data_IF_844690462720
#
_entry.id   IF_844690462720
#
_cell.length_a   1.000
_cell.length_b   1.000
_cell.length_c   1.000
_cell.angle_alpha   90.00
_cell.angle_beta   90.00
_cell.angle_gamma   90.00
#
_symmetry.space_group_name_H-M   'P 1'
#
loop_
_entity.id
_entity.type
_entity.pdbx_description
1 polymer ?
#
# COMPACT_ATOMS: atom_id res chain seq x y z
N UNK A 1 -12.10 1.13 -1.03
CA UNK A 1 -12.94 0.23 -0.13
C UNK A 1 -14.26 1.24 -0.18
N UNK A 2 -15.12 0.94 -0.15
CA UNK A 2 -16.71 1.32 -0.22
C UNK A 2 -16.60 1.35 1.03
N UNK A 3 -16.88 1.75 1.71
CA UNK A 3 -17.40 2.19 3.02
C UNK A 3 -18.86 2.49 3.08
N UNK A 4 -19.72 1.38 2.81
CA UNK A 4 -20.98 1.74 2.78
C UNK A 4 -21.65 1.95 4.44
N UNK A 5 -22.01 3.19 4.69
CA UNK A 5 -22.49 3.50 5.94
C UNK A 5 -23.79 2.45 6.51
N UNK A 6 -24.40 1.61 5.43
CA UNK A 6 -25.56 1.15 5.30
C UNK A 6 -25.72 -0.17 6.24
N UNK A 7 -24.95 -1.12 6.05
CA UNK A 7 -24.91 -2.41 6.62
C UNK A 7 -24.56 -2.22 8.15
N UNK A 8 -25.05 -2.90 8.86
CA UNK A 8 -24.76 -3.37 10.54
C UNK A 8 -23.51 -3.48 10.71
N UNK A 9 -22.74 -4.25 9.81
CA UNK A 9 -21.24 -4.85 10.08
C UNK A 9 -20.54 -3.49 10.18
N UNK A 10 -20.70 -2.76 9.09
CA UNK A 10 -19.96 -1.36 8.80
C UNK A 10 -19.85 -0.51 9.75
N UNK A 11 -21.17 -0.34 10.31
CA UNK A 11 -21.59 0.47 11.16
C UNK A 11 -20.85 0.66 12.65
N UNK A 12 -21.01 -1.05 13.25
CA UNK A 12 -20.59 -1.45 14.11
C UNK A 12 -18.65 -0.73 14.30
N UNK A 13 -18.15 -1.54 12.63
CA UNK A 13 -16.55 -1.13 12.77
C UNK A 13 -16.35 0.40 12.85
N UNK A 14 -17.20 1.61 11.86
CA UNK A 14 -17.00 2.89 12.57
C UNK A 14 -17.20 3.26 14.15
N UNK A 15 -18.48 2.82 14.56
CA UNK A 15 -18.78 3.07 15.61
C UNK A 15 -17.61 2.85 16.71
N UNK A 16 -17.15 1.28 16.47
CA UNK A 16 -15.79 1.28 17.36
C UNK A 16 -14.54 1.84 17.05
N UNK A 17 -14.48 2.27 16.05
CA UNK A 17 -13.39 3.13 15.95
C UNK A 17 -13.74 4.45 16.30
N UNK A 18 -14.85 5.36 17.04
CA UNK A 18 -15.13 6.20 17.31
C UNK A 18 -14.97 6.19 18.46
N UNK A 19 -15.64 4.94 19.48
CA UNK A 19 -15.28 4.70 20.28
C UNK A 19 -14.10 5.02 21.49
N UNK A 20 -12.67 4.03 19.89
CA UNK A 20 -11.37 4.43 20.39
C UNK A 20 -10.94 5.24 19.99
N UNK A 21 -11.46 6.49 20.39
CA UNK A 21 -11.20 7.86 19.61
C UNK A 21 -10.83 8.40 17.95
N UNK A 22 -11.60 7.93 17.32
CA UNK A 22 -11.84 8.26 15.96
C UNK A 22 -12.70 9.58 15.76
N UNK A 23 -12.31 10.81 15.31
CA UNK A 23 -13.28 11.66 15.13
C UNK A 23 -14.86 10.91 14.42
N UNK A 24 -16.07 11.44 14.99
CA UNK A 24 -17.54 10.99 14.92
C UNK A 24 -18.23 11.27 13.23
N UNK A 25 -17.24 12.07 12.73
CA UNK A 25 -17.51 12.66 11.32
C UNK A 25 -17.50 10.92 10.76
N UNK A 26 -16.74 10.15 10.99
CA UNK A 26 -16.29 9.04 9.94
C UNK A 26 -17.70 8.16 9.71
N UNK A 27 -18.64 8.56 10.70
CA UNK A 27 -19.91 7.95 10.89
C UNK A 27 -20.67 8.04 9.74
N UNK A 28 -20.84 9.40 9.20
CA UNK A 28 -21.86 10.07 7.97
C UNK A 28 -20.14 10.53 6.49
N UNK A 29 -19.81 10.79 6.84
CA UNK A 29 -18.22 10.69 5.82
C UNK A 29 -18.85 9.72 4.71
N UNK A 30 -18.87 10.18 3.14
CA UNK A 30 -18.61 9.37 2.15
C UNK A 30 -17.67 8.70 2.13
N UNK A 31 -16.57 9.62 2.59
CA UNK A 31 -14.84 8.72 2.23
C UNK A 31 -14.28 9.11 3.75
N UNK A 32 -14.98 7.95 4.71
CA UNK A 32 -14.47 8.60 5.89
C UNK A 32 -12.61 8.05 6.37
N UNK A 33 -12.38 9.11 6.79
CA UNK A 33 -10.91 9.25 6.97
C UNK A 33 -10.18 9.67 8.58
N UNK A 34 -9.63 8.82 9.26
CA UNK A 34 -8.84 9.22 9.97
C UNK A 34 -7.86 9.87 10.66
N UNK A 35 -7.11 9.42 9.62
CA UNK A 35 -5.56 10.52 9.44
C UNK A 35 -4.31 9.75 10.25
N UNK A 36 -3.32 9.58 9.83
CA UNK A 36 -2.20 9.10 10.09
C UNK A 36 -1.75 9.45 11.71
N UNK A 37 -1.87 10.82 12.13
CA UNK A 37 -1.83 11.16 13.68
C UNK A 37 -2.76 10.59 14.46
N UNK A 38 -3.55 10.52 14.36
CA UNK A 38 -4.92 9.97 15.12
C UNK A 38 -5.32 8.40 15.45
N UNK A 39 -4.76 7.57 13.93
CA UNK A 39 -4.44 6.13 13.91
C UNK A 39 -3.83 5.02 15.02
N UNK A 40 -2.74 6.14 15.30
CA UNK A 40 -2.01 5.30 16.86
C UNK A 40 -3.10 4.87 17.84
N UNK A 41 -3.60 6.07 18.01
CA UNK A 41 -4.36 6.41 19.84
C UNK A 41 -5.40 5.58 19.27
N UNK A 42 -6.13 5.23 17.88
CA UNK A 42 -7.40 4.14 17.49
C UNK A 42 -6.62 2.92 17.83
N UNK A 43 -5.58 2.32 17.30
CA UNK A 43 -4.89 1.09 17.14
C UNK A 43 -4.62 0.43 18.87
N UNK A 44 -3.96 1.48 19.90
CA UNK A 44 -3.95 1.18 21.15
C UNK A 44 -4.80 1.14 22.03
N UNK A 45 -6.53 2.09 21.66
CA UNK A 45 -7.38 1.77 22.70
C UNK A 45 -8.22 0.92 21.88
N UNK A 46 -8.10 -0.01 20.83
CA UNK A 46 -8.66 -1.36 20.78
C UNK A 46 -8.13 -2.18 21.20
N UNK A 47 -6.55 -2.04 21.38
CA UNK A 47 -5.78 -3.29 22.09
C UNK A 47 -6.45 -3.25 23.10
N UNK A 48 -6.29 -2.05 24.26
CA UNK A 48 -6.86 -2.47 25.82
C UNK A 48 -8.25 -2.44 25.86
N UNK A 49 -9.25 -2.43 24.57
CA UNK A 49 -10.98 -2.58 24.40
C UNK A 49 -10.52 -4.21 24.67
N UNK A 50 -9.68 -5.07 23.67
CA UNK A 50 -9.41 -6.25 23.36
C UNK A 50 -9.03 -6.99 25.01
N UNK A 51 -8.17 -6.44 25.68
CA UNK A 51 -7.73 -6.72 26.60
C UNK A 51 -8.99 -6.27 28.19
N UNK A 52 -9.38 -5.55 27.72
CA UNK A 52 -10.61 -4.94 28.95
C UNK A 52 -11.47 -6.00 28.84
N UNK A 53 -11.81 -6.91 27.82
CA UNK A 53 -12.66 -7.98 27.51
C UNK A 53 -11.95 -9.81 27.65
N UNK A 54 -10.75 -9.27 28.37
CA UNK A 54 -10.21 -10.73 28.57
C UNK A 54 -9.16 -11.16 27.45
N UNK A 55 -8.95 -10.70 26.57
CA UNK A 55 -8.58 -11.05 25.14
C UNK A 55 -7.11 -11.17 25.77
N UNK A 56 -6.27 -11.67 24.82
CA UNK A 56 -4.67 -11.36 25.16
C UNK A 56 -3.82 -10.79 23.76
N UNK A 57 -3.80 -10.07 23.41
CA UNK A 57 -2.50 -9.31 22.75
C UNK A 57 -0.86 -9.56 22.80
N UNK A 58 -0.45 -10.72 22.30
CA UNK A 58 1.14 -10.87 22.31
C UNK A 58 1.71 -10.33 21.48
N UNK A 59 2.43 -8.93 21.10
CA UNK A 59 3.61 -8.48 20.46
C UNK A 59 4.96 -9.21 20.66
N UNK A 60 5.66 -8.68 19.33
CA UNK A 60 6.99 -9.36 19.07
C UNK A 60 6.77 -11.18 19.00
N UNK A 61 5.74 -11.45 18.30
CA UNK A 61 5.24 -12.81 18.19
C UNK A 61 4.69 -13.23 17.02
N UNK A 62 5.36 -13.90 16.54
CA UNK A 62 5.32 -14.74 15.09
C UNK A 62 4.71 -16.10 14.92
N UNK A 63 3.71 -15.88 14.09
CA UNK A 63 3.53 -17.62 13.50
C UNK A 63 4.49 -18.04 12.80
N UNK A 64 4.80 -19.40 13.02
CA UNK A 64 6.17 -19.88 12.10
C UNK A 64 5.74 -21.27 11.46
N UNK A 65 4.23 -21.90 12.45
CA UNK A 65 4.01 -23.06 11.63
C UNK A 65 2.65 -23.44 12.26
N UNK A 66 1.93 -24.27 11.22
CA UNK A 66 0.70 -25.15 11.65
C UNK A 66 0.44 -26.66 11.49
N UNK A 67 0.04 -26.84 12.67
CA UNK A 67 -0.26 -28.65 12.86
C UNK A 67 -1.15 -29.03 12.97
N UNK A 68 -1.40 -30.10 12.08
CA UNK A 68 -2.38 -30.79 11.22
C UNK A 68 -2.47 -32.16 12.29
N UNK A 69 -3.53 -32.83 12.80
CA UNK A 69 -3.95 -33.87 13.80
C UNK A 69 -4.24 -34.79 12.36
N UNK A 70 -4.23 -36.32 12.73
CA UNK A 70 -4.65 -37.18 11.83
C UNK A 70 -5.84 -37.20 11.58
N UNK A 71 -6.87 -36.37 11.66
CA UNK A 71 -8.00 -36.40 10.59
C UNK A 71 -7.80 -35.09 10.02
N UNK A 72 -6.57 -34.76 9.77
CA UNK A 72 -6.84 -33.46 8.56
C UNK A 72 -6.66 -32.13 9.45
N UNK A 73 -7.88 -31.61 10.62
CA UNK A 73 -7.80 -30.90 11.11
C UNK A 73 -6.82 -30.34 11.77
N UNK A 74 -6.54 -28.38 11.99
CA UNK A 74 -5.44 -27.99 12.68
C UNK A 74 -5.59 -28.83 14.08
N UNK A 75 -4.58 -28.79 14.59
CA UNK A 75 -4.37 -28.96 16.20
C UNK A 75 -3.31 -28.19 16.76
N UNK A 76 -2.56 -27.50 16.41
CA UNK A 76 -1.94 -26.81 16.93
C UNK A 76 -1.29 -25.78 15.69
N UNK A 77 -0.82 -24.32 16.47
CA UNK A 77 0.40 -23.71 15.60
C UNK A 77 1.65 -23.19 16.64
N UNK A 78 2.54 -23.43 16.03
CA UNK A 78 3.84 -23.13 16.41
C UNK A 78 3.87 -21.42 15.62
N UNK A 79 4.82 -20.65 17.52
CA UNK A 79 4.60 -19.21 17.09
C UNK A 79 6.26 -19.10 17.71
N UNK A 80 6.98 -17.81 17.30
CA UNK A 80 8.01 -17.51 17.90
C UNK A 80 7.84 -15.88 19.12
N UNK A 81 8.45 -16.44 19.86
CA UNK A 81 8.15 -15.00 20.49
C UNK A 81 10.18 -14.32 20.78
N UNK A 82 10.04 -13.38 20.60
CA UNK A 82 10.82 -12.22 20.91
C UNK A 82 11.30 -11.83 22.03
N UNK A 83 11.99 -12.32 23.07
CA UNK A 83 11.46 -11.57 24.56
C UNK A 83 12.48 -10.23 24.55
N UNK A 84 12.41 -9.20 25.68
CA UNK A 84 13.00 -8.12 25.45
C UNK A 84 14.75 -7.81 25.52
N UNK A 85 15.09 -9.28 25.78
CA UNK A 85 16.80 -9.47 25.79
C UNK A 85 17.04 -9.80 24.38
N UNK A 86 16.09 -10.31 23.89
CA UNK A 86 16.37 -10.30 22.06
C UNK A 86 16.39 -11.98 21.95
N UNK A 87 16.34 -12.81 22.76
CA UNK A 87 16.33 -13.92 22.51
C UNK A 87 14.86 -14.42 22.01
N UNK A 88 14.75 -15.80 21.40
CA UNK A 88 13.69 -16.00 20.68
C UNK A 88 13.31 -17.27 21.57
N UNK A 89 11.77 -17.15 21.61
CA UNK A 89 11.58 -19.07 22.69
C UNK A 89 10.59 -19.33 21.46
N UNK A 90 10.38 -20.36 21.21
CA UNK A 90 9.43 -21.42 20.29
C UNK A 90 8.44 -21.85 21.29
N UNK A 91 7.06 -21.83 20.93
CA UNK A 91 5.91 -22.00 21.86
C UNK A 91 5.55 -22.84 20.65
N UNK A 92 4.10 -24.04 21.36
CA UNK A 92 3.20 -24.81 20.81
C UNK A 92 1.91 -24.57 21.24
N UNK A 93 0.73 -23.70 20.59
CA UNK A 93 -0.45 -23.32 21.39
C UNK A 93 -1.66 -24.59 20.70
N UNK A 94 -2.13 -25.33 21.42
CA UNK A 94 -3.23 -25.99 21.13
C UNK A 94 -4.40 -25.05 20.29
N UNK A 95 -4.52 -25.31 18.84
CA UNK A 95 -5.97 -24.59 18.91
C UNK A 95 -6.44 -25.69 17.90
N UNK A 96 -8.05 -25.39 17.63
CA UNK A 96 -8.62 -26.26 16.17
C UNK A 96 -8.95 -24.67 15.23
N UNK A 97 -9.16 -23.84 15.72
CA UNK A 97 -8.80 -22.32 14.97
C UNK A 97 -8.09 -21.44 14.67
N UNK A 98 -7.73 -20.80 13.71
CA UNK A 98 -6.94 -19.90 13.51
C UNK A 98 -7.86 -19.08 12.30
N UNK A 99 -7.65 -17.41 12.43
CA UNK A 99 -7.93 -16.43 11.73
C UNK A 99 -6.59 -16.12 11.48
N UNK A 100 -5.95 -16.35 9.84
CA UNK A 100 -4.81 -15.88 9.24
C UNK A 100 -5.47 -14.10 9.05
N UNK A 101 -4.86 -12.92 9.23
CA UNK A 101 -5.09 -11.62 8.92
C UNK A 101 -4.31 -11.18 8.96
N UNK A 102 -2.56 -11.64 8.51
CA UNK A 102 -1.45 -11.01 8.76
C UNK A 102 -0.93 -9.98 7.18
N UNK A 103 -2.30 -9.64 6.28
CA UNK A 103 -1.81 -9.12 5.49
C UNK A 103 -0.82 -9.43 4.32
N UNK A 104 -0.90 -9.04 3.36
CA UNK A 104 -0.24 -9.15 1.85
C UNK A 104 1.66 -9.02 2.41
N UNK A 105 2.26 -8.25 3.12
CA UNK A 105 3.44 -8.25 3.77
C UNK A 105 3.82 -9.18 4.12
N UNK A 106 3.15 -9.94 4.72
CA UNK A 106 4.06 -11.28 5.53
C UNK A 106 4.36 -12.21 4.45
N UNK A 107 5.48 -12.25 3.68
CA UNK A 107 5.66 -12.93 2.85
C UNK A 107 6.26 -14.34 3.40
N UNK A 108 6.78 -14.13 4.47
CA UNK A 108 6.95 -15.55 5.08
C UNK A 108 6.22 -16.03 5.68
N UNK A 109 4.90 -15.66 6.16
CA UNK A 109 3.63 -16.32 6.24
C UNK A 109 3.19 -17.18 4.95
N UNK A 110 3.12 -16.77 3.68
CA UNK A 110 3.04 -17.31 2.39
C UNK A 110 3.80 -18.38 2.21
N UNK A 111 5.10 -18.16 2.39
CA UNK A 111 6.16 -19.39 2.36
C UNK A 111 5.62 -20.69 2.91
N UNK A 112 5.84 -20.28 4.46
CA UNK A 112 4.91 -21.23 5.23
C UNK A 112 3.83 -22.13 4.98
N UNK A 113 2.92 -21.75 4.58
CA UNK A 113 1.66 -21.42 4.08
C UNK A 113 1.95 -22.62 3.03
N UNK A 114 2.58 -22.28 2.30
CA UNK A 114 3.05 -23.28 0.81
C UNK A 114 3.55 -24.68 1.24
N UNK A 115 4.49 -24.49 2.10
CA UNK A 115 5.02 -25.46 2.65
C UNK A 115 4.22 -26.51 3.31
N UNK A 116 3.20 -25.88 3.92
CA UNK A 116 2.01 -26.61 4.52
C UNK A 116 1.11 -27.38 3.46
N UNK A 117 1.35 -26.95 2.40
CA UNK A 117 0.10 -27.62 1.28
C UNK A 117 -0.72 -26.96 1.75
N UNK A 118 -1.03 -25.50 1.77
CA UNK A 118 -2.24 -24.85 1.67
C UNK A 118 -2.63 -24.15 0.60
N UNK A 119 -3.42 -24.32 -0.46
CA UNK A 119 -3.73 -24.03 -1.71
C UNK A 119 -4.09 -22.81 -1.59
N UNK A 120 -3.06 -22.01 -2.69
CA UNK A 120 -3.38 -20.92 -3.35
C UNK A 120 -3.28 -20.85 -4.86
N UNK A 121 -3.46 -19.52 -5.34
CA UNK A 121 -3.68 -19.60 -6.87
C UNK A 121 -2.70 -18.12 -7.02
N UNK A 122 -2.45 -18.02 -8.20
CA UNK A 122 -1.84 -16.41 -8.52
C UNK A 122 -2.82 -15.71 -8.66
N UNK A 123 -2.97 -14.59 -8.22
CA UNK A 123 -3.97 -13.35 -8.52
C UNK A 123 -3.34 -12.15 -8.87
N UNK A 124 -3.95 -11.40 -10.12
CA UNK A 124 -4.15 -9.83 -10.15
C UNK A 124 -3.56 -9.24 -9.89
N UNK A 125 -2.65 -8.18 -9.48
CA UNK A 125 -2.19 -7.13 -8.43
C UNK A 125 -1.82 -5.80 -9.17
N UNK A 126 -1.27 -5.00 -8.62
CA UNK A 126 -0.28 -3.90 -9.20
C UNK A 126 0.71 -3.30 -8.31
N UNK A 127 1.57 -2.67 -9.97
CA UNK A 127 2.54 -2.20 -9.36
C UNK A 127 2.66 -0.60 -10.12
N UNK A 128 3.46 -0.17 -9.27
CA UNK A 128 4.17 1.49 -9.88
C UNK A 128 5.04 2.51 -9.29
N UNK A 129 4.60 3.86 -9.00
CA UNK A 129 5.10 4.42 -8.48
C UNK A 129 4.44 5.56 -7.70
N UNK A 130 4.40 6.21 -6.44
CA UNK A 130 3.95 7.31 -5.81
C UNK A 130 4.49 8.32 -7.07
N UNK A 131 3.27 9.09 -6.87
CA UNK A 131 3.30 10.66 -7.86
C UNK A 131 2.72 11.28 -7.10
N UNK A 132 3.19 12.66 -7.05
CA UNK A 132 3.09 14.01 -6.18
C UNK A 132 2.88 15.13 -7.18
N UNK A 133 1.90 16.12 -6.39
CA UNK A 133 1.47 17.39 -7.27
C UNK A 133 1.41 18.17 -6.15
N UNK A 134 1.72 19.83 -6.29
CA UNK A 134 0.91 20.48 -5.60
C UNK A 134 -0.17 21.02 -5.65
N UNK A 135 -0.92 20.45 -3.85
CA UNK A 135 -2.33 19.94 -3.54
C UNK A 135 -3.02 21.83 -3.97
N UNK A 136 -2.05 22.36 -4.33
CA UNK A 136 -2.95 23.64 -4.82
C UNK A 136 -3.59 23.99 -6.31
N UNK A 137 -2.30 23.15 -7.30
CA UNK A 137 -2.75 22.82 -8.44
C UNK A 137 -3.80 21.95 -8.44
N UNK A 138 -3.91 20.36 -8.03
CA UNK A 138 -4.98 19.44 -8.07
C UNK A 138 -6.29 20.25 -7.88
N UNK A 139 -6.39 21.18 -6.51
CA UNK A 139 -7.58 21.81 -6.13
C UNK A 139 -8.00 23.02 -7.64
N UNK A 140 -6.89 23.91 -7.85
CA UNK A 140 -7.46 24.43 -9.31
C UNK A 140 -8.00 23.71 -9.91
N UNK A 141 -7.48 22.61 -10.54
CA UNK A 141 -8.39 21.62 -11.60
C UNK A 141 -9.45 21.07 -11.62
N UNK A 142 -9.50 20.92 -10.13
CA UNK A 142 -11.16 20.32 -9.94
C UNK A 142 -12.17 21.07 -9.06
N UNK A 143 -11.97 22.45 -8.93
CA UNK A 143 -12.31 23.41 -8.22
C UNK A 143 -12.93 24.67 -8.76
N UNK A 144 -12.11 24.71 -9.63
CA UNK A 144 -11.62 25.77 -10.47
C UNK A 144 -11.55 27.26 -9.73
N UNK A 145 -12.36 28.16 -10.00
CA UNK A 145 -12.43 29.24 -9.23
C UNK A 145 -12.85 29.27 -7.16
N UNK A 146 -13.06 28.42 -6.82
CA UNK A 146 -13.64 27.85 -5.76
C UNK A 146 -12.11 27.20 -5.06
N UNK A 147 -11.13 27.00 -5.53
CA UNK A 147 -9.80 26.10 -5.23
C UNK A 147 -9.51 26.70 -3.91
N UNK A 148 -9.73 28.00 -3.36
CA UNK A 148 -8.98 28.17 -2.49
C UNK A 148 -10.09 28.55 -1.26
N UNK A 149 -11.39 27.78 -1.58
CA UNK A 149 -12.50 27.69 -0.55
C UNK A 149 -12.37 26.86 0.77
N UNK A 150 -12.28 27.41 1.92
CA UNK A 150 -11.95 26.36 3.08
C UNK A 150 -12.96 25.38 3.57
N UNK A 151 -13.86 25.47 3.00
CA UNK A 151 -15.06 24.51 2.53
C UNK A 151 -14.69 23.42 1.93
N UNK A 152 -14.31 23.35 0.88
CA UNK A 152 -14.09 22.33 0.31
C UNK A 152 -12.64 21.31 0.87
N UNK A 153 -11.96 21.98 1.28
CA UNK A 153 -10.68 21.46 1.36
C UNK A 153 -10.01 21.15 0.83
N UNK A 154 -8.48 20.00 0.98
CA UNK A 154 -8.13 19.27 -0.38
C UNK A 154 -8.82 18.63 -1.05
N UNK A 155 -8.66 18.97 -2.73
CA UNK A 155 -9.07 18.08 -3.43
C UNK A 155 -9.03 16.70 -3.63
N UNK A 156 -9.69 15.45 -3.77
CA UNK A 156 -9.59 14.29 -3.65
C UNK A 156 -9.50 13.80 -4.81
N UNK A 157 -8.58 12.54 -5.63
CA UNK A 157 -9.21 12.70 -6.89
C UNK A 157 -8.95 10.48 -7.15
N UNK A 158 -9.92 9.97 -8.40
CA UNK A 158 -9.32 8.96 -8.28
C UNK A 158 -9.59 8.63 -9.92
N UNK A 159 -8.33 8.32 -10.53
CA UNK A 159 -8.35 8.30 -12.10
C UNK A 159 -8.14 6.72 -12.48
N UNK A 160 -8.74 6.38 -13.55
CA UNK A 160 -8.43 4.75 -14.02
C UNK A 160 -8.35 5.18 -15.51
N UNK A 161 -7.90 4.29 -16.72
CA UNK A 161 -7.98 4.39 -17.42
C UNK A 161 -6.97 2.95 -18.23
N UNK A 162 -8.35 2.87 -19.32
CA UNK A 162 -8.11 1.28 -20.08
C UNK A 162 -7.26 2.10 -21.31
N UNK A 163 -6.13 1.47 -21.88
CA UNK A 163 -5.08 1.36 -23.14
C UNK A 163 -5.99 0.29 -24.19
N UNK A 164 -5.25 1.00 -25.56
CA UNK A 164 -5.60 0.34 -26.41
C UNK A 164 -4.64 -1.15 -26.81
N UNK A 165 -3.97 -1.09 -25.67
CA UNK A 165 -2.75 -2.55 -25.62
C UNK A 165 -3.57 -3.53 -24.46
N UNK A 166 -4.69 -3.14 -24.04
CA UNK A 166 -5.58 -4.03 -23.30
C UNK A 166 -5.20 -3.98 -21.86
N UNK A 167 -4.14 -3.05 -21.48
CA UNK A 167 -3.36 -3.19 -20.08
C UNK A 167 -4.28 -1.22 -19.43
N UNK A 168 -4.34 -1.38 -18.72
CA UNK A 168 -4.87 -0.57 -17.44
C UNK A 168 -3.91 0.00 -16.46
N UNK A 169 -4.06 1.62 -16.51
CA UNK A 169 -3.24 2.08 -14.88
C UNK A 169 -4.50 2.50 -14.45
N UNK A 170 -4.36 3.40 -13.04
CA UNK A 170 -4.79 4.07 -12.37
C UNK A 170 -4.46 4.53 -10.77
N UNK A 171 -4.95 5.64 -10.54
CA UNK A 171 -4.75 5.95 -9.31
C UNK A 171 -5.20 5.47 -7.79
N UNK A 172 -4.03 4.87 -6.91
CA UNK A 172 -4.69 4.16 -5.53
C UNK A 172 -4.38 5.14 -4.51
N UNK A 173 -4.92 5.09 -3.21
CA UNK A 173 -4.84 5.64 -2.07
C UNK A 173 -4.43 6.87 -2.27
N UNK A 174 -5.45 7.74 -3.07
CA UNK A 174 -4.68 9.51 -3.17
C UNK A 174 -5.33 9.61 -1.78
N UNK A 175 -4.16 10.78 -1.39
CA UNK A 175 -3.81 11.44 -0.39
C UNK A 175 -4.03 12.90 -0.56
N UNK A 176 -4.74 13.07 -0.24
CA UNK A 176 -4.93 14.83 -0.28
C UNK A 176 -3.88 15.63 0.88
N UNK A 177 -3.60 16.81 0.48
CA UNK A 177 -2.60 16.86 1.65
C UNK A 177 -1.83 16.39 2.70
N UNK A 178 -1.18 15.44 1.67
CA UNK A 178 -0.53 14.27 2.31
C UNK A 178 0.93 14.45 1.92
N UNK A 179 1.43 13.19 2.28
CA UNK A 179 3.27 12.83 2.29
C UNK A 179 3.25 11.70 1.34
N UNK A 180 4.24 11.58 0.99
CA UNK A 180 5.14 9.82 0.53
C UNK A 180 6.12 9.63 1.75
N UNK A 181 5.83 8.31 2.20
CA UNK A 181 6.15 7.05 3.23
C UNK A 181 7.20 5.94 3.01
N UNK A 182 7.78 6.11 3.72
CA UNK A 182 8.42 4.56 3.50
C UNK A 182 7.69 3.29 4.12
N UNK A 183 7.75 2.52 3.28
CA UNK A 183 6.66 1.76 3.75
C UNK A 183 7.23 -0.04 3.50
N UNK A 184 8.60 0.26 3.54
CA UNK A 184 9.57 -1.38 3.61
C UNK A 184 9.59 -1.84 4.98
N UNK A 185 9.02 -3.20 4.51
CA UNK A 185 9.44 -4.64 5.61
C UNK A 185 10.57 -5.28 5.62
N UNK A 186 10.80 -5.43 4.66
CA UNK A 186 11.95 -6.48 4.12
C UNK A 186 13.97 -5.71 4.46
N UNK A 187 14.52 -5.94 4.41
CA UNK A 187 15.63 -5.40 4.59
C UNK A 187 16.27 -5.66 3.18
N UNK A 188 16.71 -4.15 2.94
CA UNK A 188 17.38 -3.75 1.46
C UNK A 188 16.40 -3.99 0.25
N UNK A 189 15.12 -3.23 0.78
CA UNK A 189 13.81 -2.98 -0.34
C UNK A 189 13.40 -1.86 -0.09
N UNK A 190 13.41 -0.64 -1.12
CA UNK A 190 12.70 0.18 -0.52
C UNK A 190 11.00 0.09 -1.67
N UNK A 191 10.22 1.08 -0.81
CA UNK A 191 8.73 0.67 -0.93
C UNK A 191 8.28 1.74 -0.52
N UNK A 192 7.33 2.79 -1.43
CA UNK A 192 6.50 3.86 -1.03
C UNK A 192 5.33 3.39 -0.95
N UNK A 193 4.47 4.34 -0.01
CA UNK A 193 2.65 4.45 0.23
C UNK A 193 3.13 5.99 0.44
N UNK A 194 1.49 6.81 0.35
CA UNK A 194 1.36 7.68 1.03
C UNK A 194 0.72 7.57 2.41
N UNK A 195 0.71 8.52 3.05
CA UNK A 195 -0.63 9.08 4.40
C UNK A 195 -0.49 10.47 4.02
N UNK A 196 -2.25 11.07 4.82
CA UNK A 196 -2.04 12.42 5.70
C UNK A 196 -2.82 12.37 6.58
N UNK A 197 -2.44 13.59 7.44
CA UNK A 197 -3.02 13.98 8.57
C UNK A 197 -4.30 14.01 8.39
N UNK A 198 -5.09 14.09 9.77
CA UNK A 198 -6.20 14.37 9.74
C UNK A 198 -6.92 15.79 9.19
N UNK A 199 -5.80 16.90 9.20
CA UNK A 199 -6.67 18.11 8.61
C UNK A 199 -5.92 18.29 7.04
N UNK A 200 -5.22 16.85 6.56
CA UNK A 200 -4.75 17.30 4.74
C UNK A 200 -4.46 18.50 4.41
N UNK A 201 -3.07 18.79 5.31
CA UNK A 201 -2.85 20.18 5.18
C UNK A 201 -1.47 20.73 4.70
N UNK A 202 -0.97 18.88 4.10
CA UNK A 202 0.09 19.12 3.30
C UNK A 202 0.35 19.98 2.19
N UNK A 203 1.34 20.38 1.94
CA UNK A 203 1.65 21.35 0.18
C UNK A 203 1.29 20.02 -0.95
N UNK A 204 1.45 19.41 -0.76
CA UNK A 204 1.38 17.98 -2.06
C UNK A 204 0.06 16.79 -1.74
N UNK A 205 -0.45 17.14 -2.74
CA UNK A 205 -1.79 15.89 -2.78
C UNK A 205 -0.57 14.63 -3.57
N UNK A 206 -0.67 13.19 -3.18
CA UNK A 206 0.09 12.05 -4.00
C UNK A 206 -1.09 10.74 -4.14
N UNK A 207 -0.73 10.28 -5.24
CA UNK A 207 -1.23 9.20 -4.92
C UNK A 207 -0.48 7.77 -5.72
N UNK A 208 -0.72 6.32 -5.44
CA UNK A 208 -0.06 5.05 -6.31
C UNK A 208 -0.13 5.85 -7.70
N UNK A 209 0.10 5.40 -8.51
CA UNK A 209 0.30 5.51 -9.96
C UNK A 209 0.60 3.82 -10.69
N UNK A 210 -0.02 3.29 -10.78
CA UNK A 210 0.19 1.64 -10.79
C UNK A 210 -0.78 0.84 -11.85
N UNK A 211 -0.13 -0.13 -12.51
CA UNK A 211 -0.51 -0.76 -13.52
C UNK A 211 -0.78 -2.09 -13.64
N UNK A 212 -1.82 -2.97 -13.86
CA UNK A 212 -2.18 -4.27 -13.38
C UNK A 212 -0.53 -5.18 -14.14
N UNK A 213 -0.79 -6.16 -12.78
CA UNK A 213 0.05 -7.33 -13.20
C UNK A 213 -0.35 -8.84 -13.18
N UNK A 214 -0.70 -9.23 -14.62
CA UNK A 214 -1.10 -10.53 -14.69
C UNK A 214 -0.82 -11.64 -14.27
N UNK A 215 -1.55 -12.72 -13.80
CA UNK A 215 -1.12 -13.85 -13.81
C UNK A 215 0.03 -14.37 -14.87
N UNK A 216 -0.17 -14.37 -15.98
CA UNK A 216 0.97 -14.79 -17.57
C UNK A 216 2.04 -13.51 -17.56
N UNK A 217 1.92 -13.02 -16.97
CA UNK A 217 3.11 -11.62 -17.30
C UNK A 217 4.04 -12.53 -16.23
N UNK A 218 3.65 -13.19 -15.19
CA UNK A 218 4.91 -14.32 -14.04
C UNK A 218 5.26 -15.07 -15.07
N UNK A 219 7.07 -15.58 -14.75
CA UNK A 219 7.60 -16.56 -15.09
C UNK A 219 7.62 -17.70 -14.79
N UNK A 220 7.07 -18.84 -15.00
CA UNK A 220 7.01 -20.42 -14.43
C UNK A 220 5.80 -20.75 -13.74
N UNK A 221 5.83 -21.74 -12.83
CA UNK A 221 4.29 -22.00 -12.19
C UNK A 221 4.17 -21.39 -10.94
N UNK A 222 5.17 -20.85 -9.94
CA UNK A 222 5.33 -21.03 -8.84
C UNK A 222 4.61 -20.11 -7.92
N UNK A 223 3.66 -20.36 -7.30
CA UNK A 223 2.39 -19.40 -6.72
C UNK A 223 2.78 -18.14 -6.31
N UNK A 224 4.09 -17.89 -6.00
CA UNK A 224 4.63 -17.27 -5.16
C UNK A 224 5.28 -15.97 -5.90
N UNK A 225 5.33 -16.29 -7.34
CA UNK A 225 6.29 -15.65 -8.13
C UNK A 225 5.91 -14.03 -8.27
N UNK A 226 4.70 -13.77 -8.17
CA UNK A 226 4.53 -12.03 -7.97
C UNK A 226 5.32 -11.99 -6.98
N UNK A 227 5.08 -12.95 -5.59
CA UNK A 227 6.20 -12.36 -4.52
C UNK A 227 7.56 -11.46 -4.81
N UNK A 228 8.02 -12.69 -5.48
CA UNK A 228 9.40 -12.52 -6.05
C UNK A 228 9.62 -11.43 -6.72
N UNK A 229 8.40 -10.67 -7.87
CA UNK A 229 8.64 -10.13 -8.69
C UNK A 229 8.34 -8.53 -7.53
N UNK A 230 7.62 -8.58 -7.18
CA UNK A 230 7.62 -7.03 -5.86
C UNK A 230 8.97 -7.07 -5.04
N UNK A 231 9.32 -8.34 -4.28
CA UNK A 231 10.86 -8.06 -3.62
C UNK A 231 12.06 -7.85 -4.70
N UNK A 232 12.09 -8.11 -6.26
CA UNK A 232 12.71 -7.52 -6.97
C UNK A 232 13.53 -6.00 -7.41
N UNK A 233 12.04 -5.62 -7.24
CA UNK A 233 11.73 -4.34 -7.70
C UNK A 233 12.21 -3.45 -6.62
N UNK A 234 11.71 -3.76 -5.32
CA UNK A 234 12.15 -3.29 -4.09
C UNK A 234 13.74 -3.23 -3.72
N UNK A 235 14.47 -4.61 -4.30
CA UNK A 235 15.82 -4.13 -4.08
C UNK A 235 16.59 -3.57 -5.01
N UNK A 236 15.30 -3.46 -6.52
CA UNK A 236 16.35 -2.46 -7.69
C UNK A 236 16.03 -1.09 -7.16
N UNK A 237 15.31 -1.27 -6.56
CA UNK A 237 14.93 0.72 -6.52
C UNK A 237 15.70 0.92 -4.73
N UNK A 238 15.96 -0.22 -4.28
CA UNK A 238 16.95 0.36 -2.42
C UNK A 238 18.10 0.23 -3.61
N UNK A 239 19.08 -0.40 -4.96
CA UNK A 239 20.41 -0.33 -5.06
C UNK A 239 20.40 1.36 -6.17
N UNK A 240 19.34 1.72 -6.83
CA UNK A 240 19.03 2.77 -7.56
C UNK A 240 18.75 4.10 -6.63
N UNK A 241 18.76 4.19 -5.40
CA UNK A 241 18.18 4.83 -4.38
C UNK A 241 19.41 4.95 -3.55
N UNK A 242 20.79 4.17 -3.74
CA UNK A 242 22.12 4.43 -3.39
C UNK A 242 22.27 3.64 -2.15
N UNK A 243 21.53 2.33 -2.24
CA UNK A 243 21.30 1.60 -0.78
C UNK A 243 21.26 2.44 0.45
N UNK A 244 20.67 3.29 1.03
CA UNK A 244 20.75 3.54 2.16
C UNK A 244 18.98 3.91 2.48
N UNK A 245 17.92 3.59 1.64
CA UNK A 245 16.85 3.23 1.82
C UNK A 245 16.63 5.00 1.53
N UNK A 246 17.41 5.40 0.45
CA UNK A 246 16.79 6.59 -0.23
C UNK A 246 15.57 6.18 -1.26
N UNK A 247 14.73 7.03 -1.42
CA UNK A 247 14.14 6.30 -3.13
C UNK A 247 14.38 6.87 -4.14
N UNK A 248 14.63 6.35 -5.24
CA UNK A 248 14.69 6.56 -6.69
C UNK A 248 13.40 7.80 -6.69
N UNK A 249 14.00 8.70 -7.89
CA UNK A 249 12.42 9.42 -7.92
C UNK A 249 12.92 10.16 -9.57
N UNK A 250 12.21 10.61 -10.31
CA UNK A 250 12.45 10.98 -11.39
C UNK A 250 10.93 11.84 -11.72
N UNK A 251 11.19 13.20 -12.49
CA UNK A 251 10.01 13.68 -12.91
C UNK A 251 9.11 13.12 -13.83
N UNK A 252 8.17 13.71 -14.37
CA UNK A 252 6.90 12.97 -14.84
C UNK A 252 7.44 13.53 -16.84
N UNK A 253 7.44 14.55 -16.73
CA UNK A 253 8.33 15.04 -17.78
C UNK A 253 9.40 14.36 -18.64
N UNK A 254 10.39 14.17 -17.32
CA UNK A 254 11.72 13.10 -17.92
C UNK A 254 11.19 11.83 -18.04
N UNK A 255 10.32 11.10 -17.28
CA UNK A 255 9.73 9.83 -17.23
C UNK A 255 9.67 9.45 -18.64
N UNK A 256 8.41 10.64 -19.46
CA UNK A 256 7.90 10.99 -20.85
C UNK A 256 8.90 10.24 -21.48
N UNK A 257 9.82 11.44 -21.72
CA UNK A 257 10.40 11.45 -22.46
C UNK A 257 12.23 10.63 -22.41
N UNK A 258 12.22 9.86 -21.29
CA UNK A 258 13.01 8.24 -21.37
C UNK A 258 14.00 9.25 -20.56
N UNK A 259 14.30 10.16 -19.82
CA UNK A 259 15.50 10.70 -19.17
C UNK A 259 15.62 10.47 -17.62
N UNK A 260 16.72 10.45 -16.87
CA UNK A 260 16.97 10.47 -16.08
C UNK A 260 16.79 12.04 -15.44
N UNK A 261 16.55 12.45 -14.19
CA UNK A 261 16.53 13.39 -13.51
C UNK A 261 17.31 13.51 -12.58
N UNK A 262 17.58 15.09 -12.81
CA UNK A 262 18.64 15.55 -12.29
C UNK A 262 18.96 16.29 -10.95
N UNK A 263 17.41 17.00 -10.68
CA UNK A 263 16.95 17.34 -9.47
C UNK A 263 15.66 17.92 -9.78
N UNK A 264 15.15 18.30 -8.66
CA UNK A 264 13.48 18.99 -8.35
C UNK A 264 13.39 20.20 -9.18
N UNK A 265 12.11 20.85 -9.26
CA UNK A 265 11.64 21.25 -10.04
C UNK A 265 10.40 22.15 -8.95
N UNK A 266 9.14 22.63 -9.61
CA UNK A 266 8.21 23.39 -8.76
C UNK A 266 7.63 22.18 -7.79
N UNK A 267 7.60 20.92 -7.81
CA UNK A 267 7.08 20.10 -6.58
C UNK A 267 8.21 19.37 -6.04
N UNK A 268 8.07 19.72 -4.85
CA UNK A 268 9.34 18.76 -3.71
C UNK A 268 8.86 17.35 -3.13
N UNK A 269 9.50 16.73 -3.32
CA UNK A 269 9.23 15.21 -3.33
C UNK A 269 8.75 15.71 -1.23
N UNK A 270 8.14 14.36 -0.81
CA UNK A 270 7.84 14.46 0.66
C UNK A 270 8.44 13.22 1.11
N UNK A 271 8.90 12.10 0.17
CA UNK A 271 9.52 11.03 0.80
C UNK A 271 10.88 11.55 2.20
N UNK A 272 10.57 10.63 3.27
CA UNK A 272 10.86 11.88 4.54
C UNK A 272 12.83 11.39 4.75
N UNK A 273 12.52 10.11 3.42
CA UNK A 273 14.73 9.79 4.03
C UNK A 273 15.66 10.24 2.48
N UNK A 274 14.72 11.55 2.20
CA UNK A 274 15.53 11.59 0.61
C UNK A 274 15.27 11.28 -0.47
N UNK A 275 15.24 11.40 -1.80
CA UNK A 275 15.48 11.07 -3.04
C UNK A 275 16.50 11.18 -3.70
N UNK A 276 16.88 9.72 -4.56
CA UNK A 276 17.39 10.32 -5.70
C UNK A 276 17.20 10.58 -6.78
N UNK A 277 17.72 11.07 -7.72
CA UNK A 277 17.13 12.00 -8.57
C UNK A 277 18.05 10.65 -9.68
N UNK A 278 17.38 10.06 -10.49
CA UNK A 278 17.53 9.34 -11.76
C UNK A 278 16.34 8.92 -12.59
N UNK A 279 16.79 7.69 -13.00
CA UNK A 279 15.43 7.38 -14.33
C UNK A 279 14.92 5.62 -13.29
N UNK A 280 13.66 5.50 -13.82
CA UNK A 280 13.06 4.52 -13.32
C UNK A 280 12.93 3.24 -13.61
N UNK A 281 13.78 3.35 -15.41
CA UNK A 281 13.91 2.16 -15.75
C UNK A 281 13.77 0.63 -15.55
N UNK A 282 15.11 0.74 -14.17
CA UNK A 282 15.94 -0.34 -13.84
C UNK A 282 15.00 -1.07 -12.39
N UNK A 283 13.64 0.17 -11.90
CA UNK A 283 13.46 -0.57 -11.13
C UNK A 283 12.09 -1.26 -11.05
N UNK A 284 11.53 -1.50 -12.76
CA UNK A 284 10.17 -1.67 -12.54
C UNK A 284 10.11 -2.37 -13.96
N UNK A 285 9.29 -3.78 -14.34
CA UNK A 285 9.51 -4.60 -15.91
C UNK A 285 8.56 -3.55 -16.60
N UNK A 286 9.53 -3.38 -17.80
CA UNK A 286 9.09 -2.60 -19.36
C UNK A 286 7.72 -2.48 -19.41
N UNK A 287 6.84 -3.63 -19.16
CA UNK A 287 5.73 -3.46 -19.41
C UNK A 287 5.07 -2.98 -18.56
N UNK A 288 5.09 -2.50 -17.38
CA UNK A 288 4.87 -1.19 -16.04
C UNK A 288 4.93 -0.04 -16.68
N UNK A 289 6.62 0.10 -16.97
CA UNK A 289 7.10 1.03 -17.20
C UNK A 289 6.24 1.82 -18.65
N UNK A 290 5.87 0.82 -19.49
CA UNK A 290 5.16 1.37 -20.85
C UNK A 290 3.96 1.77 -20.87
N UNK A 291 3.07 1.31 -19.85
CA UNK A 291 1.99 1.30 -19.61
C UNK A 291 1.97 2.47 -18.95
N UNK A 292 2.29 2.69 -17.87
CA UNK A 292 2.74 3.90 -16.71
C UNK A 292 2.57 5.47 -17.89
N UNK A 293 3.89 4.68 -18.60
CA UNK A 293 3.87 6.32 -19.61
C UNK A 293 2.85 6.89 -20.45
N UNK A 294 1.90 5.52 -21.34
CA UNK A 294 0.98 5.40 -22.14
C UNK A 294 -0.08 6.23 -21.55
N UNK A 295 -0.11 5.74 -19.99
CA UNK A 295 -1.65 6.09 -19.11
C UNK A 295 -1.50 7.83 -18.95
N UNK A 296 -0.11 8.16 -18.58
CA UNK A 296 -0.23 9.64 -17.84
C UNK A 296 -0.95 10.48 -18.95
N UNK A 297 -0.69 10.71 -19.99
CA UNK A 297 -1.05 11.74 -20.89
C UNK A 297 -2.70 11.57 -20.74
N UNK A 298 -3.14 10.16 -20.95
CA UNK A 298 -4.62 9.67 -21.04
C UNK A 298 -5.60 10.31 -19.61
N UNK A 299 -4.75 10.23 -18.59
CA UNK A 299 -4.96 10.81 -16.78
C UNK A 299 -5.24 12.13 -17.12
N UNK A 300 -4.14 12.89 -17.49
CA UNK A 300 -3.75 14.32 -18.18
C UNK A 300 -5.37 14.58 -18.72
N UNK A 301 -5.88 14.52 -19.81
CA UNK A 301 -6.89 14.65 -19.98
C UNK A 301 -8.44 14.18 -19.49
N UNK A 302 -8.48 13.74 -18.36
CA UNK A 302 -9.56 13.40 -16.89
C UNK A 302 -9.16 14.46 -16.28
N UNK A 303 -7.89 14.52 -15.79
CA UNK A 303 -7.32 15.71 -14.59
C UNK A 303 -6.68 16.65 -15.48
N UNK A 304 -6.59 17.78 -15.64
CA UNK A 304 -5.32 18.70 -15.98
C UNK A 304 -4.22 19.06 -15.32
N UNK A 305 -3.75 18.48 -15.71
CA UNK A 305 -2.57 18.92 -14.79
C UNK A 305 -1.81 17.78 -14.04
N UNK A 306 -2.46 16.17 -14.30
CA UNK A 306 -1.94 15.20 -13.61
C UNK A 306 -0.85 14.59 -14.08
N UNK A 307 -0.97 14.92 -15.16
CA UNK A 307 0.78 14.77 -16.20
C UNK A 307 1.67 15.75 -16.04
N UNK A 308 1.57 17.02 -15.31
CA UNK A 308 2.91 18.26 -14.95
C UNK A 308 4.01 17.79 -14.95
N UNK A 309 4.42 18.18 -16.03
CA UNK A 309 6.35 18.31 -16.38
C UNK A 309 6.99 17.53 -14.96
N UNK A 310 6.85 18.69 -14.53
CA UNK A 310 7.13 18.74 -12.60
C UNK A 310 6.84 17.77 -11.77
N UNK A 311 5.63 17.24 -11.86
CA UNK A 311 5.10 16.44 -10.54
C UNK A 311 6.46 15.48 -10.59
N UNK A 312 6.36 14.80 -9.33
CA UNK A 312 7.38 14.11 -8.60
C UNK A 312 7.11 12.32 -9.05
N UNK A 313 7.62 11.46 -9.59
CA UNK A 313 7.67 10.11 -9.40
C UNK A 313 8.73 9.26 -8.34
N UNK A 314 8.34 8.92 -7.14
CA UNK A 314 8.72 8.13 -6.21
C UNK A 314 9.03 6.93 -6.64
N UNK A 315 9.18 5.57 -6.89
CA UNK A 315 9.79 4.31 -6.96
C UNK A 315 10.15 3.46 -5.26
N UNK A 316 9.63 2.19 -5.19
CA UNK A 316 8.32 1.89 -6.28
C UNK A 316 7.19 1.69 -5.46
N UNK A 317 5.91 1.52 -5.98
CA UNK A 317 4.85 1.55 -5.22
C UNK A 317 4.60 -0.42 -5.68
N UNK A 318 4.38 -1.23 -4.36
CA UNK A 318 5.06 -2.61 -5.24
C UNK A 318 3.63 -3.47 -4.26
N UNK A 319 3.38 -2.72 -2.98
CA UNK A 319 2.31 -3.48 -2.33
C UNK A 319 1.06 -2.81 -1.95
N UNK A 320 0.15 -2.70 -3.02
CA UNK A 320 -0.98 -1.92 -3.13
C UNK A 320 -2.00 -3.31 -3.11
N UNK A 321 -1.98 -4.48 -3.49
CA UNK A 321 -2.25 -5.92 -3.24
C UNK A 321 -1.87 -7.16 -3.28
N UNK A 322 -2.32 -8.06 -2.55
CA UNK A 322 -1.69 -9.23 -2.59
C UNK A 322 -1.73 -9.87 -4.29
N UNK A 323 -0.27 -10.38 -4.46
CA UNK A 323 0.09 -11.23 -5.42
C UNK A 323 -0.74 -12.49 -5.63
N UNK A 324 -0.99 -13.02 -4.54
CA UNK A 324 -1.81 -14.17 -4.06
C UNK A 324 -2.80 -14.24 -3.31
N UNK A 325 -3.67 -15.43 -3.83
CA UNK A 325 -4.72 -15.34 -2.89
C UNK A 325 -4.55 -16.99 -2.35
N UNK A 326 -5.18 -17.19 -1.08
CA UNK A 326 -5.37 -18.25 -0.45
C UNK A 326 -6.87 -18.27 -0.92
N UNK A 327 -6.76 -20.14 -1.00
CA UNK A 327 -8.43 -20.43 -1.96
C UNK A 327 -8.89 -20.89 -0.27
N UNK A 328 -10.27 -20.68 -0.80
CA UNK A 328 -11.07 -21.40 0.80
C UNK A 328 -12.62 -21.87 -0.11
N UNK A 329 -13.00 -23.25 0.69
CA UNK A 329 -13.93 -24.10 0.33
C UNK A 329 -15.07 -23.63 0.48
N UNK A 330 -16.12 -23.90 0.72
CA UNK A 330 -17.65 -23.74 1.73
C UNK A 330 -17.72 -23.74 3.08
N UNK A 331 -16.78 -23.94 3.61
CA UNK A 331 -16.50 -24.46 5.05
C UNK A 331 -15.73 -23.13 5.59
N UNK A 332 -14.39 -22.42 4.93
CA UNK A 332 -14.05 -21.71 5.25
C UNK A 332 -12.29 -21.55 5.05
#
# INVERSE_FOLDING_TARGET
LNTGTKSASHRFILETFVKAGAQKNILWDAKPHVGSDVLPTVVTNIVKMIEDAGGTVAFRTKLTSLERASDGYLSAIQIERTTPDGSVQTETIQTRTVILATGHSSRDTYVMLKDKGISMERKTFAMGVRIEHLQSQINKSLYGPEATNPVLGAAPYKLSVHLPSGRSAFSFCMCPGGYVVSAASEKGGVVTNGMSLSDRAGQNANSGLLANVYPDDLPGDDVLAGIELQRSCEQAAFKAGGGSYVAPAQLVGDFINKKASTGPRSVKPTYPRGVTWTSLEDCLPPNILQTLREALPVMDKKLHGFAHPDAVLTGVETRSSSPVRITRDETG
#
